data_IF_265710508385
#
_entry.id   IF_265710508385
#
_cell.length_a   1.000
_cell.length_b   1.000
_cell.length_c   1.000
_cell.angle_alpha   90.00
_cell.angle_beta   90.00
_cell.angle_gamma   90.00
#
_symmetry.space_group_name_H-M   'P 1'
#
loop_
_entity.id
_entity.type
_entity.pdbx_description
1 polymer ?
#
# COMPACT_ATOMS: atom_id res chain seq x y z
N UNK A 1 -8.93 -16.52 -3.89
CA UNK A 1 -9.11 -14.82 -2.89
C UNK A 1 -7.68 -14.48 -2.93
N UNK A 2 -7.24 -13.39 -3.67
CA UNK A 2 -6.51 -12.31 -3.77
C UNK A 2 -6.92 -11.19 -2.74
N UNK A 3 -5.71 -11.06 -2.14
CA UNK A 3 -5.79 -9.75 -1.07
C UNK A 3 -5.29 -8.41 -1.86
N UNK A 4 -5.89 -7.99 -2.43
CA UNK A 4 -5.58 -6.31 -2.62
C UNK A 4 -5.97 -5.27 -2.22
N UNK A 5 -4.80 -4.30 -2.05
CA UNK A 5 -5.32 -3.79 -1.31
C UNK A 5 -5.72 -2.07 -1.60
N UNK A 6 -6.27 -1.17 -2.07
CA UNK A 6 -6.49 0.02 -1.98
C UNK A 6 -5.26 1.36 -1.12
N UNK A 7 -4.41 1.26 -1.37
CA UNK A 7 -3.22 1.90 -1.32
C UNK A 7 -3.21 3.31 -1.41
N UNK A 8 -4.28 3.64 -2.44
CA UNK A 8 -4.21 4.79 -3.06
C UNK A 8 -5.15 5.47 -1.68
N UNK A 9 -6.34 5.07 -1.32
CA UNK A 9 -7.08 5.43 -0.54
C UNK A 9 -6.05 5.80 0.83
N UNK A 10 -5.64 4.38 1.50
CA UNK A 10 -4.27 4.53 2.62
C UNK A 10 -3.48 5.62 2.69
N UNK A 11 -2.96 6.09 1.79
CA UNK A 11 -2.01 7.35 1.69
C UNK A 11 -2.62 8.67 1.97
N UNK A 12 -3.87 8.58 0.89
CA UNK A 12 -5.15 10.11 0.88
C UNK A 12 -5.41 9.84 2.57
N UNK A 13 -5.90 8.99 2.89
CA UNK A 13 -6.44 8.92 4.21
C UNK A 13 -5.69 9.80 5.73
N UNK A 14 -4.17 8.53 5.32
CA UNK A 14 -2.90 8.84 5.90
C UNK A 14 -2.30 10.71 5.75
N UNK A 15 -2.42 10.86 4.71
CA UNK A 15 -1.93 12.15 4.85
C UNK A 15 -0.68 11.89 4.04
N UNK A 16 -0.30 11.11 3.60
CA UNK A 16 0.81 10.73 3.14
C UNK A 16 1.19 10.30 1.20
N UNK A 17 2.54 10.98 1.42
CA UNK A 17 2.82 10.81 -0.43
C UNK A 17 3.72 10.08 -0.79
N UNK A 18 3.74 9.28 -1.62
CA UNK A 18 5.00 8.72 -2.25
C UNK A 18 6.54 9.00 -1.93
N UNK A 19 6.32 10.66 -2.11
CA UNK A 19 8.11 11.12 -1.69
C UNK A 19 7.84 11.69 0.19
N UNK A 20 6.51 11.71 0.69
CA UNK A 20 7.09 11.39 2.59
C UNK A 20 7.12 9.98 2.51
N UNK A 21 6.69 9.18 2.32
CA UNK A 21 7.09 7.66 2.62
C UNK A 21 8.55 7.70 2.42
N UNK A 22 8.67 8.00 1.21
CA UNK A 22 10.27 7.25 0.70
C UNK A 22 11.15 8.04 1.62
N UNK A 23 11.26 9.60 1.69
CA UNK A 23 12.02 10.38 2.70
C UNK A 23 12.39 10.13 3.63
N UNK A 24 11.27 9.69 4.06
CA UNK A 24 11.24 8.87 6.32
C UNK A 24 12.14 7.61 5.92
N UNK A 25 11.16 6.54 5.61
CA UNK A 25 11.59 5.29 5.10
C UNK A 25 13.21 5.23 4.97
N UNK A 26 13.67 5.95 4.16
CA UNK A 26 15.08 5.95 3.12
C UNK A 26 14.80 5.03 2.12
N UNK A 27 13.48 4.51 1.43
CA UNK A 27 12.91 3.13 0.67
C UNK A 27 12.87 4.35 -0.56
N UNK A 28 13.56 4.12 -1.76
CA UNK A 28 13.89 4.89 -2.76
C UNK A 28 12.57 4.77 -2.99
N UNK A 29 12.51 6.32 -4.02
CA UNK A 29 11.52 7.09 -4.83
C UNK A 29 10.48 6.19 -5.61
N UNK A 30 11.37 5.85 -6.41
CA UNK A 30 11.16 5.16 -7.97
C UNK A 30 10.68 3.76 -7.39
N UNK A 31 11.16 3.14 -6.47
CA UNK A 31 10.94 2.12 -6.29
C UNK A 31 9.67 1.87 -5.16
N UNK A 32 8.94 2.73 -4.24
CA UNK A 32 7.58 3.09 -3.97
C UNK A 32 6.98 3.57 -4.66
N UNK A 33 7.07 4.33 -5.81
CA UNK A 33 6.69 4.79 -7.20
C UNK A 33 5.60 3.88 -7.44
N UNK A 34 6.59 2.77 -8.26
CA UNK A 34 6.28 1.08 -8.64
C UNK A 34 5.82 0.44 -8.28
N UNK A 35 5.84 0.22 -6.54
CA UNK A 35 4.96 -0.61 -6.33
C UNK A 35 3.77 -0.36 -6.17
N UNK A 36 3.22 1.11 -5.55
CA UNK A 36 2.54 1.75 -4.81
C UNK A 36 1.43 2.23 -6.41
N UNK A 37 1.90 2.03 -7.53
CA UNK A 37 0.92 2.09 -8.88
C UNK A 37 1.11 0.52 -9.77
N UNK A 38 1.57 -0.70 -9.45
CA UNK A 38 1.40 -1.69 -10.01
C UNK A 38 -0.17 -2.34 -9.56
N UNK A 39 -0.83 -2.53 -10.43
CA UNK A 39 -1.65 -3.58 -10.20
C UNK A 39 -1.14 -4.73 -9.28
N UNK A 40 -1.65 -4.90 -8.10
CA UNK A 40 -1.58 -6.31 -6.77
C UNK A 40 -1.50 -7.45 -8.32
N UNK A 41 -0.86 -8.33 -8.42
CA UNK A 41 -0.95 -9.45 -9.04
C UNK A 41 -0.90 -10.83 -7.93
N UNK A 42 -1.01 -12.02 -8.56
CA UNK A 42 -0.43 -13.17 -7.52
C UNK A 42 1.09 -13.00 -7.70
N UNK A 43 1.97 -12.42 -8.35
CA UNK A 43 3.21 -12.39 -8.29
C UNK A 43 3.91 -10.90 -7.61
N UNK A 44 3.39 -10.14 -7.30
CA UNK A 44 3.21 -8.59 -6.72
C UNK A 44 2.30 -8.22 -5.83
N UNK A 45 1.88 -8.88 -4.64
CA UNK A 45 1.29 -8.47 -3.18
C UNK A 45 2.09 -7.15 -2.51
N UNK A 46 1.66 -6.25 -2.20
CA UNK A 46 2.24 -5.35 -1.03
C UNK A 46 3.49 -6.00 -0.36
N UNK A 47 5.13 -6.02 -1.11
CA UNK A 47 5.78 -6.49 0.10
C UNK A 47 6.34 -6.01 1.37
N UNK A 48 7.00 -6.69 2.15
CA UNK A 48 7.65 -6.61 3.34
C UNK A 48 8.30 -5.19 3.41
N UNK A 49 8.81 -4.98 2.54
CA UNK A 49 9.68 -3.42 2.35
C UNK A 49 8.67 -2.04 2.45
N UNK A 50 7.51 -2.33 1.29
CA UNK A 50 6.39 -1.50 1.46
C UNK A 50 5.86 -1.27 2.30
N UNK A 51 5.38 -2.15 3.58
CA UNK A 51 4.93 -1.92 4.34
C UNK A 51 5.87 -2.06 5.02
N UNK A 52 7.10 -1.73 5.73
CA UNK A 52 8.12 -1.53 6.24
C UNK A 52 8.24 0.31 6.20
N UNK A 53 8.05 0.50 4.95
CA UNK A 53 8.58 2.05 4.44
C UNK A 53 6.92 2.67 4.79
N UNK A 54 6.17 2.00 5.21
CA UNK A 54 4.78 2.92 5.39
C UNK A 54 5.07 2.68 7.03
N UNK A 55 5.12 2.01 7.76
CA UNK A 55 5.63 2.02 8.76
C UNK A 55 6.24 3.07 9.46
N UNK A 56 6.99 3.13 8.80
CA UNK A 56 8.09 3.78 9.41
C UNK A 56 8.17 5.67 8.91
N UNK A 57 7.16 5.49 7.91
CA UNK A 57 6.62 7.19 7.59
C UNK A 57 5.60 7.67 8.49
N UNK A 58 5.03 6.58 9.26
CA UNK A 58 4.06 6.84 10.41
C UNK A 58 4.05 6.62 11.90
N UNK A 59 5.86 6.55 12.12
CA UNK A 59 6.33 6.08 13.58
C UNK A 59 5.17 4.64 14.21
N UNK A 60 4.96 3.65 12.97
CA UNK A 60 4.27 2.34 13.46
C UNK A 60 4.74 0.91 13.45
N UNK A 61 4.68 0.22 13.69
CA UNK A 61 4.97 -1.18 13.95
C UNK A 61 4.63 -1.67 12.56
N UNK A 62 4.68 -2.49 11.73
CA UNK A 62 4.12 -2.72 10.18
C UNK A 62 2.94 -3.77 10.54
N UNK A 63 2.93 -4.42 11.58
CA UNK A 63 1.93 -5.38 11.91
C UNK A 63 0.47 -4.78 11.94
N UNK A 64 0.63 -3.16 12.32
CA UNK A 64 -0.50 -2.40 12.77
C UNK A 64 -0.85 -1.60 11.34
N UNK A 65 0.48 -1.10 10.30
CA UNK A 65 -0.19 -1.17 8.58
C UNK A 65 -1.00 -1.72 8.28
N UNK A 66 -0.78 -3.29 8.45
CA UNK A 66 -1.41 -4.48 7.61
C UNK A 66 -2.47 -5.05 8.43
N UNK A 67 -2.68 -4.83 9.96
CA UNK A 67 -4.38 -4.54 9.98
C UNK A 67 -5.15 -3.66 9.60
N UNK A 68 -4.82 -3.01 9.31
CA UNK A 68 -5.35 -1.45 9.34
C UNK A 68 -5.47 -1.71 7.65
N UNK A 69 -4.69 -1.63 7.05
CA UNK A 69 -5.37 -2.44 5.34
C UNK A 69 -6.04 -3.58 5.27
N UNK A 70 -5.83 -4.60 6.00
CA UNK A 70 -7.01 -5.40 6.13
C UNK A 70 -8.23 -5.38 6.11
N UNK A 71 -8.41 -4.34 7.13
CA UNK A 71 -9.72 -4.10 8.02
C UNK A 71 -10.47 -3.12 6.96
N UNK A 72 -9.57 -2.22 6.80
CA UNK A 72 -10.61 -0.86 6.00
C UNK A 72 -10.26 -0.73 4.51
N UNK A 73 -8.93 -1.14 3.93
CA UNK A 73 -8.39 -0.38 2.39
C UNK A 73 -8.31 -2.45 1.47
N UNK A 74 -9.33 -3.44 1.83
CA UNK A 74 -9.19 -4.84 1.31
C UNK A 74 -10.21 -4.64 0.58
N UNK A 75 -9.41 -4.70 -1.17
CA UNK A 75 -10.63 -4.47 -2.46
C UNK A 75 -11.24 -5.89 -2.21
N UNK A 76 -12.77 -5.62 -2.40
CA UNK A 76 -13.66 -7.03 -2.28
C UNK A 76 -13.46 -7.25 -4.17
N UNK A 77 -12.96 -8.30 -4.52
CA UNK A 77 -12.79 -8.75 -6.07
C UNK A 77 -13.84 -8.54 -6.79
N UNK A 78 -14.90 -8.02 -6.65
CA UNK A 78 -16.34 -7.95 -7.34
C UNK A 78 -16.69 -7.01 -8.16
N UNK A 79 -15.79 -5.64 -7.82
CA UNK A 79 -16.25 -4.12 -8.58
C UNK A 79 -15.40 -3.93 -9.89
N UNK A 80 -14.44 -4.94 -10.72
CA UNK A 80 -13.80 -4.51 -11.45
C UNK A 80 -14.42 -4.82 -13.19
N UNK A 81 -15.37 -5.90 -12.70
CA UNK A 81 -15.59 -6.72 -14.55
C UNK A 81 -16.99 -6.33 -14.83
N UNK A 82 -17.74 -4.79 -14.60
CA UNK A 82 -18.67 -4.12 -15.35
C UNK A 82 -18.43 -2.69 -16.23
N UNK A 83 -17.23 -2.56 -16.45
CA UNK A 83 -17.22 -1.52 -17.49
C UNK A 83 -15.20 -1.76 -18.44
N UNK A 84 -15.77 -2.68 -18.92
CA UNK A 84 -15.55 -2.35 -20.55
C UNK A 84 -15.66 -3.52 -21.40
#
# INVERSE_FOLDING_TARGET
>A
MMVRFNIKAYLDDRALTIYRVSKVSGYGYTTIHRSFNKVQTTATSLNLRDLDALARAQHMEMWQVLRELEHHYLNDEDESEQNN
#
